data_IF_213576958776
#
_entry.id   IF_213576958776
#
_cell.length_a   1.000
_cell.length_b   1.000
_cell.length_c   1.000
_cell.angle_alpha   90.00
_cell.angle_beta   90.00
_cell.angle_gamma   90.00
#
_symmetry.space_group_name_H-M   'P 1'
#
loop_
_entity.id
_entity.type
_entity.pdbx_description
1 polymer ?
#
# COMPACT_ATOMS: atom_id res chain seq x y z
N UNK A 1 -15.05 31.40 11.62
CA UNK A 1 -14.94 30.23 12.16
C UNK A 1 -15.54 30.12 13.93
N UNK A 2 -16.53 29.11 13.77
CA UNK A 2 -16.70 29.30 14.91
C UNK A 2 -16.48 28.25 16.06
N UNK A 3 -16.16 28.82 17.18
CA UNK A 3 -15.68 27.82 18.06
C UNK A 3 -16.50 27.61 18.87
N UNK A 4 -16.52 26.30 19.40
CA UNK A 4 -17.97 25.70 20.71
C UNK A 4 -17.06 25.34 21.62
N UNK A 5 -17.15 25.30 23.33
CA UNK A 5 -16.63 24.84 24.28
C UNK A 5 -17.06 23.29 24.34
N UNK A 6 -16.47 22.43 24.51
CA UNK A 6 -17.11 21.07 24.80
C UNK A 6 -16.49 19.87 25.64
N UNK A 7 -17.16 19.25 26.41
CA UNK A 7 -16.99 18.78 27.37
C UNK A 7 -16.05 17.36 26.64
N UNK A 8 -14.61 16.96 26.76
CA UNK A 8 -14.57 15.98 25.56
C UNK A 8 -13.66 14.89 26.57
N UNK A 9 -14.04 13.52 26.47
CA UNK A 9 -13.40 12.54 26.87
C UNK A 9 -12.65 11.84 25.82
N UNK A 10 -11.40 11.29 25.36
CA UNK A 10 -11.04 10.80 24.83
C UNK A 10 -9.89 9.90 25.68
N UNK A 11 -9.86 8.34 24.93
CA UNK A 11 -8.78 7.86 26.06
C UNK A 11 -7.46 7.68 24.43
N UNK A 12 -6.50 6.68 25.77
CA UNK A 12 -5.53 7.10 24.87
C UNK A 12 -5.16 5.65 24.69
N UNK A 13 -4.81 5.56 23.49
CA UNK A 13 -4.63 4.53 22.27
C UNK A 13 -3.65 4.60 21.41
N UNK A 14 -2.93 3.19 21.47
CA UNK A 14 -2.32 2.89 20.03
C UNK A 14 -2.80 1.73 19.14
N UNK A 15 -2.26 2.46 17.78
CA UNK A 15 -2.57 1.41 17.17
C UNK A 15 -1.64 0.83 15.67
N UNK A 16 -1.24 0.07 15.68
CA UNK A 16 -0.51 -0.81 14.53
C UNK A 16 -0.88 -1.76 13.74
N UNK A 17 -0.96 -1.51 12.48
CA UNK A 17 -1.29 -2.39 11.66
C UNK A 17 -0.44 -2.70 10.39
N UNK A 18 -0.78 -4.15 9.68
CA UNK A 18 0.14 -4.24 8.56
C UNK A 18 -0.94 -4.81 7.80
N UNK A 19 -0.93 -4.19 6.79
CA UNK A 19 -1.98 -4.65 5.47
C UNK A 19 -1.40 -5.06 4.27
N UNK A 20 -1.43 -6.17 3.69
CA UNK A 20 -1.54 -6.50 2.38
C UNK A 20 -2.66 -5.86 1.09
N UNK A 21 -1.84 -5.01 0.46
CA UNK A 21 -2.51 -4.60 0.17
C UNK A 21 -3.12 -5.06 -1.60
N UNK A 22 -2.39 -6.04 -1.79
CA UNK A 22 -2.48 -6.93 -3.21
C UNK A 22 -3.71 -6.85 -3.82
N UNK A 23 -4.86 -7.87 -2.67
CA UNK A 23 -5.98 -7.98 -3.05
C UNK A 23 -6.98 -6.48 -3.12
N UNK A 24 -6.88 -5.69 -2.14
CA UNK A 24 -7.24 -4.53 -2.01
C UNK A 24 -7.09 -3.42 -3.43
N UNK A 25 -6.04 -3.56 -4.27
CA UNK A 25 -5.39 -2.64 -4.87
C UNK A 25 -6.19 -3.57 -6.15
N UNK A 26 -6.11 -4.62 -6.51
CA UNK A 26 -7.33 -5.44 -7.52
C UNK A 26 -8.59 -5.22 -7.26
N UNK A 27 -9.24 -5.20 -6.41
CA UNK A 27 -10.43 -5.09 -6.05
C UNK A 27 -11.07 -3.49 -6.59
N UNK A 28 -9.60 -2.67 -6.33
CA UNK A 28 -10.40 -1.26 -6.33
C UNK A 28 -9.67 -1.05 -8.06
N UNK A 29 -9.46 -1.82 -9.02
CA UNK A 29 -9.32 -1.85 -10.33
C UNK A 29 -7.74 -1.88 -10.90
N UNK A 30 -6.64 -1.87 -9.87
CA UNK A 30 -5.09 -1.95 -9.93
C UNK A 30 -4.84 -3.35 -10.58
N UNK A 31 -5.04 -3.67 -11.08
CA UNK A 31 -5.51 -5.21 -12.33
C UNK A 31 -3.95 -5.56 -12.48
N UNK A 32 -3.77 -4.91 -14.19
CA UNK A 32 -2.64 -5.28 -14.78
C UNK A 32 -1.18 -5.00 -14.02
N UNK A 33 -1.14 -3.88 -13.17
CA UNK A 33 0.33 -3.67 -12.47
C UNK A 33 0.30 -5.05 -11.86
N UNK A 34 -0.18 -6.13 -11.67
CA UNK A 34 -0.24 -7.26 -11.04
C UNK A 34 0.00 -8.28 -11.72
N UNK A 35 -0.44 -7.79 -13.20
CA UNK A 35 -0.17 -9.59 -14.43
C UNK A 35 1.02 -9.18 -14.63
N UNK A 36 1.65 -10.84 -14.86
CA UNK A 36 2.91 -10.77 -15.61
C UNK A 36 2.62 -10.51 -16.97
N UNK A 37 1.47 -10.39 -17.67
CA UNK A 37 1.17 -10.31 -19.28
C UNK A 37 0.80 -8.91 -19.60
N UNK A 38 0.12 -8.48 -18.77
CA UNK A 38 -0.57 -7.22 -18.62
C UNK A 38 0.54 -5.60 -18.29
N UNK A 39 1.30 -5.83 -17.33
CA UNK A 39 1.77 -5.03 -16.45
C UNK A 39 2.57 -4.24 -17.60
N UNK A 40 2.23 -3.06 -17.92
CA UNK A 40 3.26 -1.92 -18.08
C UNK A 40 3.75 -1.08 -17.25
N UNK A 41 5.13 -1.79 -17.39
CA UNK A 41 5.80 -0.46 -16.71
C UNK A 41 7.41 -0.42 -17.42
N UNK A 42 6.72 -0.10 -18.44
CA UNK A 42 7.88 0.51 -19.55
C UNK A 42 8.78 1.76 -19.35
N UNK A 43 8.14 2.87 -18.49
CA UNK A 43 8.35 3.39 -17.62
C UNK A 43 10.24 3.63 -16.73
N UNK A 44 9.81 2.55 -16.19
CA UNK A 44 11.43 2.42 -15.54
C UNK A 44 12.18 1.30 -16.10
N UNK A 45 12.06 0.53 -17.32
CA UNK A 45 12.64 -0.27 -18.07
C UNK A 45 12.49 -0.47 -19.47
N UNK A 46 12.88 -0.46 -20.28
CA UNK A 46 12.13 -1.24 -21.77
C UNK A 46 12.80 -2.43 -21.69
N UNK A 47 13.77 -2.79 -21.24
CA UNK A 47 14.75 -3.96 -21.43
C UNK A 47 13.93 -5.55 -20.92
N UNK A 48 13.56 -5.50 -20.13
CA UNK A 48 12.95 -6.39 -18.96
C UNK A 48 11.32 -6.46 -18.99
N UNK A 49 10.31 -7.23 -18.69
CA UNK A 49 9.30 -7.11 -18.12
C UNK A 49 9.16 -6.93 -16.52
N UNK A 50 8.58 -6.27 -16.37
CA UNK A 50 8.37 -6.27 -14.91
C UNK A 50 7.02 -6.05 -14.64
N UNK A 51 6.01 -6.83 -13.37
CA UNK A 51 5.12 -7.26 -12.72
C UNK A 51 5.31 -6.59 -11.08
N UNK A 52 4.06 -5.88 -10.17
CA UNK A 52 4.35 -5.69 -8.97
C UNK A 52 3.68 -7.14 -8.37
N UNK A 53 4.66 -7.84 -7.38
CA UNK A 53 4.67 -8.69 -6.88
C UNK A 53 4.30 -8.63 -5.66
N UNK A 54 4.24 -7.65 -4.74
CA UNK A 54 3.95 -7.32 -3.78
C UNK A 54 3.25 -5.90 -3.15
N UNK A 55 2.73 -5.03 -2.41
CA UNK A 55 2.30 -4.19 -1.82
C UNK A 55 2.07 -4.24 -0.24
N UNK A 56 2.92 -3.69 0.20
CA UNK A 56 2.60 -3.91 1.80
C UNK A 56 2.44 -2.20 2.55
N UNK A 57 1.35 -2.16 3.27
CA UNK A 57 1.26 -0.58 4.38
C UNK A 57 1.34 -1.35 5.77
N UNK A 58 2.26 -0.78 6.52
CA UNK A 58 2.42 -0.75 7.84
C UNK A 58 2.52 0.76 8.34
N UNK A 59 1.33 0.76 9.50
CA UNK A 59 0.99 2.10 9.95
C UNK A 59 0.92 2.23 11.44
N UNK A 60 1.39 2.87 11.93
CA UNK A 60 1.39 3.42 13.70
C UNK A 60 0.50 4.53 13.83
N UNK A 61 -0.06 4.35 14.96
CA UNK A 61 -0.46 5.84 15.75
C UNK A 61 -0.75 5.79 16.83
N UNK A 62 -0.39 6.64 17.41
CA UNK A 62 -0.50 6.83 19.27
C UNK A 62 -1.01 8.51 19.63
N UNK A 63 -1.84 8.39 19.95
CA UNK A 63 -2.67 9.13 21.28
C UNK A 63 -2.89 9.38 22.84
N UNK A 64 -1.94 10.34 22.77
CA UNK A 64 -2.33 10.78 24.10
C UNK A 64 -2.45 12.33 24.79
N UNK A 65 -2.09 12.86 25.69
CA UNK A 65 -2.70 14.25 26.36
C UNK A 65 -0.95 15.04 25.62
N UNK A 66 0.23 14.26 25.23
CA UNK A 66 0.64 15.58 24.60
C UNK A 66 0.67 15.59 23.04
N UNK A 67 -0.15 14.87 22.74
CA UNK A 67 -0.63 15.05 21.23
C UNK A 67 -0.87 13.54 20.46
N UNK A 68 -0.52 13.57 18.89
CA UNK A 68 -0.71 12.56 18.23
C UNK A 68 0.59 11.86 17.66
N UNK A 69 1.43 11.16 17.88
CA UNK A 69 1.96 10.37 17.20
C UNK A 69 1.75 9.31 15.78
N UNK A 70 2.12 9.80 14.75
CA UNK A 70 1.77 8.50 13.33
C UNK A 70 2.55 8.34 12.80
N UNK A 71 3.18 7.16 12.03
CA UNK A 71 4.17 6.83 11.11
C UNK A 71 3.65 5.84 10.10
N UNK A 72 4.04 5.97 9.02
CA UNK A 72 3.39 4.48 8.14
C UNK A 72 4.83 4.66 7.14
N UNK A 73 4.46 3.77 6.69
CA UNK A 73 5.40 3.09 5.51
C UNK A 73 4.77 2.00 4.40
N UNK A 74 4.67 2.56 2.97
CA UNK A 74 4.43 1.70 2.00
C UNK A 74 5.62 1.00 1.22
N UNK A 75 5.52 -0.05 1.11
CA UNK A 75 6.64 -0.48 0.14
C UNK A 75 6.11 -1.41 -1.17
N UNK A 76 6.58 -1.54 -1.92
CA UNK A 76 6.07 -2.05 -3.40
C UNK A 76 6.93 -3.08 -3.82
N UNK A 77 6.46 -4.02 -4.46
CA UNK A 77 7.82 -5.13 -4.64
C UNK A 77 7.33 -5.37 -6.45
N UNK A 78 8.65 -4.57 -7.03
CA UNK A 78 8.45 -5.31 -8.40
C UNK A 78 9.82 -6.57 -8.78
N UNK A 79 8.87 -7.15 -9.63
CA UNK A 79 9.53 -8.34 -9.68
C UNK A 79 10.24 -8.54 -11.55
N UNK A 80 11.31 -9.19 -11.91
CA UNK A 80 11.17 -9.49 -13.52
C UNK A 80 10.31 -10.77 -13.64
N UNK A 81 9.28 -10.34 -14.65
CA UNK A 81 8.38 -11.78 -15.22
C UNK A 81 9.15 -12.37 -16.40
N UNK A 82 8.96 -13.40 -16.61
CA UNK A 82 9.62 -14.32 -17.48
C UNK A 82 8.70 -14.99 -18.25
N UNK A 83 8.55 -14.47 -19.76
CA UNK A 83 7.60 -15.16 -20.11
C UNK A 83 8.10 -16.81 -20.72
N UNK A 84 7.04 -17.55 -19.92
CA UNK A 84 6.86 -18.88 -19.72
C UNK A 84 5.86 -18.97 -21.45
N UNK A 85 6.52 -19.02 -22.64
CA UNK A 85 5.99 -19.36 -23.85
C UNK A 85 6.50 -21.14 -24.04
N UNK A 86 6.22 -22.11 -23.44
CA UNK A 86 5.81 -23.14 -23.54
C UNK A 86 4.42 -23.69 -24.25
N UNK A 87 4.90 -23.59 -25.63
CA UNK A 87 4.24 -23.79 -26.46
C UNK A 87 5.06 -25.48 -27.11
N UNK A 88 3.78 -26.42 -26.54
CA UNK A 88 3.90 -27.88 -26.99
C UNK A 88 3.53 -28.05 -28.68
#
# INVERSE_FOLDING_TARGET
>A
MWKCQVHLHLPRFKVEETYDLNGILVALGVVDAFSSQEADLSGMTRKHRLAVSKAVHKSFVEVNEEGTEAAAATGITVGLTLSTNTTL
#
